data_IF_512663553825
#
_entry.id   IF_512663553825
#
_cell.length_a   1.000
_cell.length_b   1.000
_cell.length_c   1.000
_cell.angle_alpha   90.00
_cell.angle_beta   90.00
_cell.angle_gamma   90.00
#
_symmetry.space_group_name_H-M   'P 1'
#
loop_
_entity.id
_entity.type
_entity.pdbx_description
1 polymer ?
#
# COMPACT_ATOMS: atom_id res chain seq x y z
N UNK A 1 0.24 -18.39 -26.17
CA UNK A 1 1.83 -19.21 -25.61
C UNK A 1 2.13 -18.26 -24.16
N UNK A 2 1.76 -18.67 -23.25
CA UNK A 2 1.80 -17.23 -21.97
C UNK A 2 3.02 -17.40 -21.66
N UNK A 3 3.71 -16.12 -22.04
CA UNK A 3 5.23 -15.36 -22.07
C UNK A 3 5.44 -15.34 -20.28
N UNK A 4 4.22 -15.78 -19.54
CA UNK A 4 4.67 -15.24 -17.74
C UNK A 4 5.25 -16.80 -17.25
N UNK A 5 5.13 -17.91 -17.79
CA UNK A 5 5.60 -19.38 -17.34
C UNK A 5 6.91 -20.05 -18.02
N UNK A 6 7.84 -19.11 -18.41
CA UNK A 6 9.26 -19.53 -18.79
C UNK A 6 10.34 -19.38 -17.36
N UNK A 7 10.67 -20.39 -17.25
CA UNK A 7 11.31 -20.93 -16.28
C UNK A 7 12.57 -19.73 -16.18
N UNK A 8 13.19 -19.40 -17.23
CA UNK A 8 14.07 -18.13 -17.57
C UNK A 8 14.05 -16.84 -17.13
N UNK A 9 12.64 -16.75 -17.70
CA UNK A 9 12.17 -15.28 -17.22
C UNK A 9 11.94 -14.98 -15.81
N UNK A 10 11.76 -16.13 -15.20
CA UNK A 10 11.10 -16.16 -13.94
C UNK A 10 12.69 -16.17 -13.00
N UNK A 11 13.20 -16.81 -13.28
CA UNK A 11 14.62 -16.91 -12.91
C UNK A 11 15.20 -15.22 -12.78
N UNK A 12 15.54 -14.47 -14.02
CA UNK A 12 15.84 -13.01 -14.60
C UNK A 12 14.60 -11.91 -13.62
N UNK A 13 13.81 -12.07 -13.55
CA UNK A 13 12.88 -11.66 -12.59
C UNK A 13 13.09 -11.51 -11.13
N UNK A 14 13.41 -12.97 -10.19
CA UNK A 14 14.02 -13.10 -9.08
C UNK A 14 15.20 -12.50 -8.87
N UNK A 15 16.22 -12.23 -9.94
CA UNK A 15 17.49 -11.95 -10.04
C UNK A 15 17.15 -10.40 -10.22
N UNK A 16 16.51 -9.69 -10.88
CA UNK A 16 16.09 -8.24 -10.72
C UNK A 16 15.64 -7.76 -9.33
N UNK A 17 14.62 -8.48 -8.48
CA UNK A 17 14.13 -8.20 -7.80
C UNK A 17 14.86 -7.92 -6.57
N UNK A 18 15.99 -9.00 -6.25
CA UNK A 18 17.34 -9.24 -6.04
C UNK A 18 17.96 -7.68 -5.50
N UNK A 19 18.49 -7.60 -6.75
CA UNK A 19 19.09 -6.41 -7.18
C UNK A 19 18.70 -4.65 -6.60
N UNK A 20 17.19 -4.41 -6.86
CA UNK A 20 15.99 -3.25 -6.22
C UNK A 20 16.44 -3.93 -4.85
N UNK A 21 16.19 -4.62 -3.96
CA UNK A 21 15.97 -4.57 -2.62
C UNK A 21 17.76 -4.61 -2.14
N UNK A 22 18.75 -4.91 -2.85
CA UNK A 22 19.99 -4.06 -1.96
C UNK A 22 20.14 -3.12 -2.56
N UNK A 23 19.79 -2.26 -3.50
CA UNK A 23 19.68 -1.24 -3.81
C UNK A 23 18.83 -0.29 -3.00
N UNK A 24 17.56 -0.30 -2.14
CA UNK A 24 16.93 0.21 -1.38
C UNK A 24 17.44 0.18 0.02
N UNK A 25 18.34 -1.19 0.10
CA UNK A 25 19.28 -0.94 1.62
C UNK A 25 20.22 -0.23 1.89
N UNK A 26 21.02 0.24 0.36
CA UNK A 26 22.51 0.30 0.31
C UNK A 26 22.26 2.36 -0.34
N UNK A 27 21.38 2.47 -0.98
CA UNK A 27 20.66 3.54 -1.20
C UNK A 27 19.81 4.44 -0.58
N UNK A 28 18.95 4.08 0.48
CA UNK A 28 17.96 4.39 1.36
C UNK A 28 18.10 6.05 1.35
N UNK A 29 19.09 7.05 1.17
CA UNK A 29 19.07 8.00 1.43
C UNK A 29 19.43 9.01 -0.04
N UNK A 30 18.98 8.10 -0.90
CA UNK A 30 18.81 8.61 -2.01
C UNK A 30 17.19 8.41 -3.10
N UNK A 31 16.36 8.88 -2.42
CA UNK A 31 15.24 9.07 -2.93
C UNK A 31 15.00 8.76 -3.70
N UNK A 32 15.29 9.46 -5.72
CA UNK A 32 15.34 8.81 -7.10
C UNK A 32 15.63 7.42 -6.82
N UNK A 33 16.68 7.05 -6.35
CA UNK A 33 17.12 5.79 -6.97
C UNK A 33 16.11 4.77 -6.28
N UNK A 34 15.48 4.92 -4.55
CA UNK A 34 14.61 4.09 -3.88
C UNK A 34 13.56 4.06 -5.10
N UNK A 35 13.10 5.47 -5.21
CA UNK A 35 11.80 4.90 -5.91
C UNK A 35 11.85 4.31 -7.42
N UNK A 36 13.17 4.41 -7.72
CA UNK A 36 12.84 3.48 -9.23
C UNK A 36 13.29 2.05 -9.12
N UNK A 37 14.26 1.64 -7.68
CA UNK A 37 14.00 0.57 -7.08
C UNK A 37 12.36 -0.32 -6.52
N UNK A 38 11.52 0.61 -5.88
CA UNK A 38 10.12 0.22 -5.39
C UNK A 38 9.40 -0.12 -6.75
N UNK A 39 9.28 0.87 -7.78
CA UNK A 39 8.64 0.70 -9.22
C UNK A 39 9.05 -0.45 -9.68
N UNK A 40 10.28 -0.86 -9.77
CA UNK A 40 10.43 -2.16 -10.60
C UNK A 40 10.04 -3.44 -9.75
N UNK A 41 10.17 -3.37 -8.30
CA UNK A 41 9.31 -4.24 -7.17
C UNK A 41 8.25 -4.04 -7.24
N UNK A 42 7.24 -2.83 -7.22
CA UNK A 42 5.55 -2.73 -7.26
C UNK A 42 5.36 -3.84 -9.19
N UNK A 43 6.08 -3.74 -10.03
CA UNK A 43 5.99 -4.84 -11.20
C UNK A 43 5.93 -6.23 -10.74
N UNK A 44 7.52 -6.62 -9.99
CA UNK A 44 7.85 -7.74 -10.20
C UNK A 44 7.47 -8.82 -8.96
N UNK A 45 6.54 -7.68 -7.85
CA UNK A 45 5.71 -8.52 -6.89
C UNK A 45 4.73 -8.81 -6.58
N UNK A 46 3.90 -8.84 -8.06
CA UNK A 46 2.68 -9.25 -8.69
C UNK A 46 3.09 -10.85 -9.26
N UNK A 47 4.13 -10.94 -9.47
CA UNK A 47 4.22 -12.99 -9.07
C UNK A 47 4.70 -13.30 -8.01
N UNK A 48 3.95 -14.29 -7.97
CA UNK A 48 4.36 -14.96 -6.54
C UNK A 48 5.32 -15.99 -6.31
N UNK A 49 6.01 -16.25 -7.37
CA UNK A 49 7.51 -16.83 -7.31
C UNK A 49 8.64 -16.08 -6.96
N UNK A 50 8.79 -14.57 -7.40
CA UNK A 50 8.92 -13.28 -6.62
C UNK A 50 9.24 -13.36 -5.54
N UNK A 51 7.63 -13.32 -4.88
CA UNK A 51 7.42 -12.76 -3.36
C UNK A 51 8.00 -14.17 -2.72
N UNK A 52 8.20 -15.18 -2.93
CA UNK A 52 8.81 -15.87 -2.29
C UNK A 52 10.01 -16.21 -2.36
N UNK A 53 10.82 -16.20 -3.59
CA UNK A 53 12.03 -15.55 -3.10
C UNK A 53 12.55 -14.59 -2.57
N UNK A 54 12.06 -13.67 -2.58
CA UNK A 54 12.13 -12.35 -1.46
C UNK A 54 12.51 -12.79 -0.05
N UNK A 55 11.19 -13.78 0.44
CA UNK A 55 11.03 -13.89 1.74
C UNK A 55 11.86 -14.95 2.14
N UNK A 56 12.35 -16.26 0.93
CA UNK A 56 13.69 -16.88 1.21
C UNK A 56 15.34 -16.34 1.35
N UNK A 57 15.27 -14.87 1.29
CA UNK A 57 16.19 -14.40 1.14
C UNK A 57 16.59 -13.62 2.87
N UNK A 58 17.49 -14.74 3.19
CA UNK A 58 18.26 -14.05 4.64
C UNK A 58 19.46 -12.97 4.13
N UNK A 59 18.56 -11.58 4.57
CA UNK A 59 19.40 -10.86 3.92
C UNK A 59 20.53 -10.92 5.15
N UNK A 60 21.78 -10.88 5.03
CA UNK A 60 23.08 -10.22 5.38
C UNK A 60 23.24 -10.00 6.89
N UNK A 61 24.13 -11.01 6.92
CA UNK A 61 25.27 -10.75 8.10
C UNK A 61 26.54 -10.73 6.81
N UNK A 62 26.72 -9.27 7.07
CA UNK A 62 28.15 -8.91 6.24
C UNK A 62 29.41 -9.45 7.51
N UNK A 63 30.31 -10.66 6.86
CA UNK A 63 31.90 -10.56 8.24
C UNK A 63 31.10 -11.17 9.20
N UNK A 64 30.32 -12.85 9.49
CA UNK A 64 30.04 -13.38 10.76
C UNK A 64 30.30 -14.68 10.36
N UNK A 65 31.20 -15.90 10.94
CA UNK A 65 30.62 -17.02 10.82
C UNK A 65 30.01 -17.86 10.08
N UNK A 66 30.01 -18.65 9.78
CA UNK A 66 29.14 -20.26 9.56
C UNK A 66 28.80 -20.54 11.16
N UNK A 67 27.95 -20.33 11.64
CA UNK A 67 27.06 -21.02 13.01
C UNK A 67 26.30 -20.21 13.41
N UNK A 68 25.02 -19.92 12.41
CA UNK A 68 23.69 -19.65 12.95
C UNK A 68 22.30 -19.88 12.11
N UNK A 69 22.05 -20.88 12.38
CA UNK A 69 20.95 -21.60 11.88
C UNK A 69 19.58 -21.33 12.68
N UNK A 70 19.46 -19.30 12.36
CA UNK A 70 17.73 -18.99 12.58
C UNK A 70 17.49 -18.62 11.19
N UNK A 71 16.40 -19.18 10.31
CA UNK A 71 16.50 -19.02 8.97
C UNK A 71 15.09 -17.81 8.91
N UNK A 72 15.20 -16.57 8.14
CA UNK A 72 14.13 -16.32 7.62
C UNK A 72 13.23 -14.73 8.16
N UNK A 73 13.40 -14.59 9.77
CA UNK A 73 13.16 -13.88 10.26
C UNK A 73 13.70 -12.09 9.92
N UNK A 74 14.73 -11.91 9.71
CA UNK A 74 15.74 -10.75 10.02
C UNK A 74 15.29 -9.81 8.29
N UNK A 75 15.11 -10.76 7.32
CA UNK A 75 15.47 -10.10 6.21
C UNK A 75 13.50 -9.50 5.51
N UNK A 76 12.90 -10.35 5.64
CA UNK A 76 11.19 -9.85 5.53
C UNK A 76 10.80 -9.03 6.59
N UNK A 77 11.45 -9.13 7.79
CA UNK A 77 10.85 -8.16 8.90
C UNK A 77 11.67 -6.15 8.35
N UNK A 78 12.91 -6.49 7.97
CA UNK A 78 14.09 -5.36 7.50
C UNK A 78 13.16 -4.76 5.56
N UNK A 79 12.53 -5.66 5.03
CA UNK A 79 12.03 -5.29 3.63
C UNK A 79 10.60 -4.76 4.63
N UNK A 80 10.20 -5.11 5.39
CA UNK A 80 8.55 -4.53 6.05
C UNK A 80 8.81 -3.21 6.53
N UNK A 81 10.04 -3.06 7.00
CA UNK A 81 10.55 -1.67 7.51
C UNK A 81 10.81 -0.87 6.67
N UNK A 82 11.56 -1.20 6.14
CA UNK A 82 11.84 0.24 4.63
C UNK A 82 10.16 -0.09 4.43
N UNK A 83 9.63 -0.93 3.80
CA UNK A 83 8.24 -0.10 3.30
C UNK A 83 7.43 0.80 4.08
N UNK A 84 7.49 0.31 5.29
CA UNK A 84 6.92 1.33 6.40
C UNK A 84 7.32 2.44 6.67
N UNK A 85 8.43 2.85 6.61
CA UNK A 85 9.46 3.93 6.36
C UNK A 85 8.77 4.78 5.04
N UNK A 86 8.70 3.95 4.17
CA UNK A 86 8.59 4.66 3.10
C UNK A 86 7.26 5.46 2.83
N UNK A 87 6.25 5.09 3.43
CA UNK A 87 5.22 5.88 3.63
C UNK A 87 5.01 6.67 4.48
N UNK A 88 6.01 7.27 4.79
CA UNK A 88 6.23 8.94 5.30
C UNK A 88 7.10 9.57 4.99
N UNK A 89 7.03 9.03 3.77
CA UNK A 89 7.72 10.60 2.09
C UNK A 89 7.19 11.06 1.98
N UNK A 90 6.92 12.41 1.95
CA UNK A 90 6.66 13.65 1.40
C UNK A 90 6.38 13.59 0.16
N UNK A 91 7.06 12.50 -0.88
CA UNK A 91 6.22 12.31 -2.12
C UNK A 91 5.45 11.25 -2.56
N UNK A 92 4.07 11.79 -2.87
CA UNK A 92 3.24 11.14 -2.96
C UNK A 92 3.22 9.32 -4.00
N UNK A 93 4.48 10.05 -5.52
CA UNK A 93 4.87 8.75 -6.17
C UNK A 93 5.33 7.87 -5.28
N UNK A 94 6.38 7.79 -4.25
CA UNK A 94 6.61 7.35 -3.81
C UNK A 94 5.70 6.23 -2.75
N UNK A 95 4.56 6.80 -2.08
CA UNK A 95 4.06 6.28 -1.18
C UNK A 95 3.01 5.22 -2.00
N UNK A 96 2.72 5.55 -3.37
CA UNK A 96 1.59 5.09 -4.40
C UNK A 96 2.65 4.06 -4.81
N UNK A 97 3.68 3.75 -4.89
CA UNK A 97 4.70 2.71 -5.94
C UNK A 97 4.97 1.62 -4.37
N UNK A 98 5.22 2.61 -3.18
CA UNK A 98 5.27 1.59 -2.19
C UNK A 98 4.32 0.98 -1.69
N UNK A 99 2.71 1.41 -1.61
CA UNK A 99 1.28 0.92 -1.12
C UNK A 99 1.33 -0.70 -1.95
N UNK A 100 2.01 -0.25 -3.63
CA UNK A 100 1.40 -0.91 -4.71
C UNK A 100 2.73 -2.25 -4.44
N UNK A 101 3.77 -2.29 -3.70
CA UNK A 101 4.69 -2.95 -3.45
C UNK A 101 4.13 -4.24 -2.15
N UNK A 102 3.21 -3.16 -1.06
CA UNK A 102 2.94 -3.85 0.21
C UNK A 102 1.75 -4.30 -0.19
N UNK A 103 0.80 -3.68 -0.95
CA UNK A 103 -0.14 -4.75 -1.35
C UNK A 103 -0.19 -6.16 -2.37
N UNK A 104 1.00 -6.16 -2.53
CA UNK A 104 1.23 -8.07 -3.82
C UNK A 104 1.88 -8.34 -2.04
N UNK A 105 2.61 -8.08 -1.35
CA UNK A 105 3.25 -9.09 -0.48
C UNK A 105 2.59 -9.18 0.37
N UNK A 106 1.38 -8.29 0.92
CA UNK A 106 0.04 -8.94 2.03
C UNK A 106 -0.80 -9.99 1.28
N UNK A 107 -0.60 -10.64 0.20
CA UNK A 107 -0.47 -12.21 -0.42
C UNK A 107 0.47 -13.11 0.36
N UNK A 108 1.33 -12.86 1.39
CA UNK A 108 1.94 -14.43 1.42
C UNK A 108 1.73 -13.79 3.35
N UNK A 109 2.28 -15.08 4.03
CA UNK A 109 1.90 -15.14 5.03
C UNK A 109 3.07 -14.66 5.92
N UNK A 110 4.26 -15.06 5.37
CA UNK A 110 5.35 -14.27 6.00
C UNK A 110 5.55 -12.66 6.06
N UNK A 111 5.17 -11.97 4.88
CA UNK A 111 5.00 -10.86 4.96
C UNK A 111 3.67 -10.07 6.04
N UNK A 112 2.46 -10.74 6.51
CA UNK A 112 1.57 -10.16 7.28
C UNK A 112 2.07 -10.34 8.58
N UNK A 113 2.92 -11.26 8.80
CA UNK A 113 3.41 -11.65 10.11
C UNK A 113 4.38 -10.67 10.57
N UNK A 114 5.58 -10.47 9.85
CA UNK A 114 6.38 -9.38 9.81
C UNK A 114 5.85 -8.01 10.05
N UNK A 115 5.01 -7.82 9.23
CA UNK A 115 4.17 -6.27 8.71
C UNK A 115 3.32 -6.08 10.12
N UNK A 116 3.04 -7.56 10.46
CA UNK A 116 1.59 -6.95 11.93
C UNK A 116 2.91 -6.85 13.04
N UNK A 117 3.97 -7.58 13.32
CA UNK A 117 4.82 -7.07 13.85
C UNK A 117 5.51 -5.86 13.85
N UNK A 118 5.57 -5.54 13.23
CA UNK A 118 6.05 -4.12 13.23
C UNK A 118 4.94 -2.74 13.24
N UNK A 119 3.92 -3.15 13.32
CA UNK A 119 2.53 -2.62 13.61
C UNK A 119 2.38 -1.87 12.00
N UNK A 120 3.14 -1.95 11.07
CA UNK A 120 2.51 -2.12 9.78
C UNK A 120 0.91 -1.91 9.31
N UNK A 121 0.17 -2.32 10.15
CA UNK A 121 -1.43 -2.73 10.01
C UNK A 121 -1.74 -0.80 10.39
N UNK A 122 -1.48 -0.22 11.80
CA UNK A 122 -1.31 1.02 12.13
C UNK A 122 -1.16 1.77 10.82
N UNK A 123 -0.19 1.58 10.36
CA UNK A 123 0.36 2.44 9.62
C UNK A 123 -0.12 2.85 8.66
N UNK A 124 -1.36 1.56 7.53
CA UNK A 124 -1.90 1.45 6.76
C UNK A 124 -3.03 2.60 6.99
N UNK A 125 -3.61 2.27 8.07
CA UNK A 125 -4.97 3.02 8.48
C UNK A 125 -4.49 4.37 8.61
N UNK A 126 -3.36 4.83 9.01
CA UNK A 126 -2.87 6.19 9.50
C UNK A 126 -2.85 6.59 8.16
N UNK A 127 -2.54 5.90 6.95
CA UNK A 127 -2.46 6.36 5.73
C UNK A 127 -3.98 6.68 4.91
N UNK A 128 -4.16 5.57 5.42
CA UNK A 128 -5.61 5.62 5.12
C UNK A 128 -6.46 7.06 5.18
N UNK A 129 -6.47 7.25 7.00
CA UNK A 129 -6.86 8.47 7.44
C UNK A 129 -6.37 9.55 6.76
N UNK A 130 -4.98 9.96 6.72
CA UNK A 130 -4.89 11.05 6.42
C UNK A 130 -5.10 11.07 4.58
N UNK A 131 -5.50 10.45 3.96
CA UNK A 131 -6.17 10.77 2.07
C UNK A 131 -7.26 10.46 2.07
N UNK A 132 -8.06 10.37 2.81
CA UNK A 132 -9.69 9.80 2.95
C UNK A 132 -9.97 11.34 2.18
N UNK A 133 -10.64 11.58 1.50
CA UNK A 133 -11.00 12.56 0.84
C UNK A 133 -10.11 13.84 0.00
N UNK A 134 -8.69 13.11 0.32
CA UNK A 134 -7.53 13.76 -0.63
C UNK A 134 -7.13 13.50 -1.87
N UNK A 135 -6.92 11.90 -1.50
CA UNK A 135 -6.57 11.41 -2.71
C UNK A 135 -7.42 9.80 -2.71
N UNK A 136 -8.35 9.18 -3.15
CA UNK A 136 -8.97 8.34 -3.36
C UNK A 136 -8.36 6.84 -3.71
N UNK A 137 -7.07 6.84 -4.86
CA UNK A 137 -6.64 6.11 -5.29
C UNK A 137 -5.38 5.73 -4.15
N UNK A 138 -5.09 6.72 -3.48
CA UNK A 138 -4.11 5.87 -2.86
C UNK A 138 -4.84 5.43 -1.42
N UNK A 139 -5.87 5.78 -1.41
CA UNK A 139 -6.95 5.30 0.02
C UNK A 139 -6.89 3.54 -0.44
N UNK A 140 -7.47 3.67 -1.69
CA UNK A 140 -8.08 2.77 -2.43
C UNK A 140 -7.13 1.69 -2.11
N UNK A 141 -5.75 1.69 -2.33
CA UNK A 141 -4.33 0.96 -2.26
C UNK A 141 -3.89 0.37 -0.84
N UNK A 142 -4.21 1.26 0.22
CA UNK A 142 -4.25 1.42 1.58
C UNK A 142 -5.38 0.25 1.89
N UNK A 143 -6.42 0.49 1.60
CA UNK A 143 -7.57 -0.66 1.58
C UNK A 143 -7.44 -1.82 1.17
N UNK A 144 -7.16 -1.87 -0.17
CA UNK A 144 -6.51 -3.34 -0.42
C UNK A 144 -5.02 -3.83 0.06
N UNK A 145 -4.38 -3.70 0.34
CA UNK A 145 -3.33 -4.20 1.26
C UNK A 145 -3.97 -4.27 2.84
N UNK A 146 -4.87 -3.75 3.61
CA UNK A 146 -5.37 -4.50 4.54
C UNK A 146 -6.33 -5.38 4.10
N UNK A 147 -7.00 -5.55 3.22
CA UNK A 147 -7.71 -6.40 2.67
C UNK A 147 -6.99 -7.56 2.16
N UNK A 148 -6.03 -7.26 1.72
CA UNK A 148 -5.39 -8.79 1.85
C UNK A 148 -4.55 -9.01 2.97
N UNK A 149 -4.15 -8.46 3.55
CA UNK A 149 -3.35 -8.57 4.92
C UNK A 149 -4.41 -9.42 5.63
N UNK A 150 -5.92 -9.12 5.99
CA UNK A 150 -7.19 -9.90 6.46
C UNK A 150 -7.58 -10.68 5.48
N UNK A 151 -7.12 -11.70 5.03
CA UNK A 151 -7.64 -12.67 4.46
C UNK A 151 -7.86 -13.40 4.96
N UNK A 152 -9.25 -13.95 4.44
CA UNK A 152 -10.50 -15.13 4.44
C UNK A 152 -10.36 -15.16 6.44
N UNK A 153 -11.25 -15.40 6.92
CA UNK A 153 -11.49 -15.54 9.28
C UNK A 153 -11.59 -17.14 8.56
N UNK A 154 -12.12 -17.58 7.49
CA UNK A 154 -11.78 -19.25 7.30
C UNK A 154 -10.64 -19.95 6.98
N UNK A 155 -9.91 -18.97 6.21
CA UNK A 155 -8.05 -19.88 6.33
C UNK A 155 -7.63 -19.92 7.52
N UNK A 156 -6.78 -21.26 7.96
CA UNK A 156 -5.76 -21.50 8.84
C UNK A 156 -4.74 -20.57 8.69
N UNK A 157 -4.42 -19.64 7.91
CA UNK A 157 -3.37 -18.71 7.86
C UNK A 157 -3.93 -17.24 8.37
N UNK A 158 -5.15 -17.24 8.56
CA UNK A 158 -5.73 -15.81 9.47
C UNK A 158 -5.12 -15.40 10.10
N UNK A 159 -4.62 -13.84 10.32
CA UNK A 159 -4.05 -12.82 11.02
C UNK A 159 -4.93 -11.97 11.12
N UNK A 160 -5.48 -11.92 12.40
CA UNK A 160 -5.85 -10.50 13.04
C UNK A 160 -5.41 -9.26 12.82
N UNK A 161 -5.87 -8.49 13.36
CA UNK A 161 -5.31 -6.97 13.10
C UNK A 161 -5.48 -6.49 14.73
N UNK A 162 -6.05 -7.13 15.52
CA UNK A 162 -6.62 -7.14 16.69
C UNK A 162 -7.63 -6.03 17.15
N UNK A 163 -8.41 -6.41 18.13
CA UNK A 163 -9.94 -5.54 18.28
C UNK A 163 -10.01 -4.48 18.28
N UNK A 164 -9.11 -3.75 18.50
CA UNK A 164 -9.22 -2.17 18.76
C UNK A 164 -8.94 -1.45 17.60
N UNK A 165 -7.69 -2.16 16.89
CA UNK A 165 -7.43 -1.22 15.42
C UNK A 165 -8.62 -2.14 14.37
N UNK A 166 -9.16 -3.03 14.73
CA UNK A 166 -10.58 -3.85 13.87
C UNK A 166 -11.48 -2.40 14.13
N UNK A 167 -12.03 -2.05 15.48
CA UNK A 167 -12.84 -0.99 15.61
C UNK A 167 -12.42 0.19 14.93
N UNK A 168 -11.04 0.51 15.36
CA UNK A 168 -11.19 1.65 14.42
C UNK A 168 -11.01 1.85 13.43
N UNK A 169 -10.97 1.00 12.93
CA UNK A 169 -10.82 0.75 10.78
C UNK A 169 -12.32 0.90 10.70
N UNK A 170 -13.47 -0.65 10.93
CA UNK A 170 -14.33 -0.33 10.79
C UNK A 170 -15.24 0.91 10.67
N UNK A 171 -14.63 1.87 11.87
CA UNK A 171 -15.30 2.95 12.10
C UNK A 171 -15.13 3.81 11.31
N UNK A 172 -13.87 4.14 10.64
CA UNK A 172 -13.46 5.15 9.61
C UNK A 172 -14.07 4.42 8.32
N UNK A 173 -14.18 3.01 8.09
CA UNK A 173 -14.74 2.66 7.04
C UNK A 173 -16.23 2.54 6.89
N UNK A 174 -16.70 2.70 7.89
CA UNK A 174 -18.20 3.08 8.01
C UNK A 174 -18.78 4.25 7.44
N UNK A 175 -17.68 5.82 7.88
CA UNK A 175 -17.82 6.75 7.60
C UNK A 175 -17.62 7.10 6.12
N UNK A 176 -16.91 6.85 5.58
CA UNK A 176 -15.72 6.87 4.10
C UNK A 176 -16.98 5.55 3.06
N UNK A 177 -17.32 5.35 3.77
CA UNK A 177 -18.44 4.54 2.65
C UNK A 177 -19.72 5.17 2.34
N UNK A 178 -19.74 6.43 3.36
CA UNK A 178 -21.29 6.89 3.25
C UNK A 178 -21.49 8.00 2.51
N UNK A 179 -22.46 7.89 1.42
CA UNK A 179 -22.55 8.92 0.52
C UNK A 179 -22.92 10.48 1.45
N UNK A 180 -23.55 10.23 2.09
CA UNK A 180 -23.52 11.54 2.60
C UNK A 180 -22.25 12.24 3.78
N UNK A 181 -21.29 11.23 4.59
CA UNK A 181 -20.61 11.78 4.81
C UNK A 181 -19.09 12.20 4.02
N UNK A 182 -19.22 11.77 2.36
CA UNK A 182 -18.21 11.78 1.56
C UNK A 182 -18.78 12.78 0.77
N UNK A 183 -19.93 13.13 0.74
CA UNK A 183 -20.68 14.36 0.01
C UNK A 183 -20.59 15.58 0.61
N UNK A 184 -19.94 15.74 1.75
CA UNK A 184 -19.76 16.73 3.28
C UNK A 184 -18.57 16.66 2.77
N UNK A 185 -17.48 16.17 2.66
CA UNK A 185 -16.12 15.98 2.02
C UNK A 185 -15.88 16.62 1.37
N UNK A 186 -16.73 16.19 0.11
CA UNK A 186 -16.80 17.25 -1.32
C UNK A 186 -16.75 18.61 -1.19
N UNK A 187 -17.93 19.28 -0.35
CA UNK A 187 -17.67 20.44 -0.36
C UNK A 187 -17.01 20.88 0.43
N UNK A 188 -15.88 20.58 1.46
CA UNK A 188 -15.11 20.90 2.30
C UNK A 188 -13.48 21.10 0.72
N UNK A 189 -13.53 19.87 0.15
CA UNK A 189 -12.49 19.66 -1.13
C UNK A 189 -12.92 21.11 -1.83
N UNK A 190 -14.15 21.33 -2.31
CA UNK A 190 -14.36 22.40 -3.09
C UNK A 190 -14.10 23.58 -2.48
N UNK A 191 -14.21 24.01 -1.46
CA UNK A 191 -14.42 25.12 -0.07
C UNK A 191 -12.55 25.68 0.00
N UNK A 192 -11.83 24.56 0.18
CA UNK A 192 -10.24 24.40 0.01
C UNK A 192 -10.11 25.12 -0.95
N UNK A 193 -10.36 24.64 -2.02
CA UNK A 193 -10.22 24.62 -3.75
C UNK A 193 -10.30 26.35 -4.03
N UNK A 194 -11.36 26.74 -3.13
CA UNK A 194 -11.96 28.04 -3.82
C UNK A 194 -10.98 29.48 -3.22
N UNK A 195 -10.18 29.06 -2.57
CA UNK A 195 -9.29 30.19 -2.10
C UNK A 195 -8.11 31.18 -2.59
N UNK A 196 -7.85 29.92 -4.39
CA UNK A 196 -6.36 30.21 -4.64
C UNK A 196 -7.04 30.97 -5.90
N UNK A 197 -7.68 31.89 -6.42
CA UNK A 197 -7.91 32.73 -7.61
C UNK A 197 -8.53 34.18 -7.84
N UNK A 198 -7.49 35.16 -6.95
CA UNK A 198 -7.84 36.28 -7.28
C UNK A 198 -6.46 37.00 -8.60
N UNK A 199 -7.15 36.92 -9.70
CA UNK A 199 -6.25 37.33 -10.96
C UNK A 199 -5.81 36.46 -12.05
N UNK A 200 -6.84 35.79 -12.60
CA UNK A 200 -6.38 36.13 -14.09
C UNK A 200 -7.84 35.96 -15.03
N UNK A 201 -7.93 36.38 -16.01
CA UNK A 201 -9.09 36.17 -17.16
C UNK A 201 -8.79 35.22 -18.04
N UNK A 202 -9.02 33.70 -17.42
CA UNK A 202 -9.21 32.88 -19.04
C UNK A 202 -10.33 31.68 -17.92
N UNK A 203 -11.48 31.48 -18.47
CA UNK A 203 -12.42 30.32 -18.21
C UNK A 203 -13.29 30.67 -17.24
N UNK A 204 -14.47 30.21 -16.68
CA UNK A 204 -14.67 30.42 -15.33
C UNK A 204 -14.53 29.36 -14.73
N UNK A 205 -14.04 29.59 -13.71
CA UNK A 205 -13.40 28.83 -12.48
C UNK A 205 -14.26 27.62 -12.12
N UNK A 206 -15.54 28.28 -11.56
CA UNK A 206 -16.50 27.30 -11.41
C UNK A 206 -16.74 25.78 -12.49
N UNK A 207 -16.48 25.57 -13.82
CA UNK A 207 -16.23 25.17 -14.55
C UNK A 207 -15.47 23.59 -14.35
N UNK A 208 -14.18 24.37 -14.22
CA UNK A 208 -12.75 23.54 -13.44
C UNK A 208 -13.19 22.84 -12.48
N UNK A 209 -13.68 23.46 -11.22
CA UNK A 209 -14.20 22.76 -10.24
C UNK A 209 -14.93 21.46 -9.86
N UNK A 210 -15.98 21.76 -10.60
CA UNK A 210 -17.31 20.86 -10.95
C UNK A 210 -16.64 19.52 -11.55
N UNK A 211 -15.88 19.78 -13.09
CA UNK A 211 -15.00 18.91 -13.23
C UNK A 211 -14.31 17.96 -12.46
N UNK A 212 -13.38 18.80 -11.50
CA UNK A 212 -12.28 17.95 -10.64
C UNK A 212 -13.28 17.22 -9.62
N UNK A 213 -14.65 18.06 -8.62
CA UNK A 213 -15.18 17.23 -7.70
C UNK A 213 -16.04 16.22 -8.55
N UNK A 214 -16.51 16.18 -9.48
CA UNK A 214 -17.21 14.98 -10.18
C UNK A 214 -15.95 14.04 -10.08
N UNK A 215 -14.87 14.36 -11.11
CA UNK A 215 -13.72 12.95 -10.78
C UNK A 215 -13.37 12.48 -9.74
N UNK A 216 -13.04 13.46 -8.94
CA UNK A 216 -13.02 12.69 -7.85
C UNK A 216 -14.36 12.03 -6.94
N UNK A 217 -15.36 12.45 -6.91
CA UNK A 217 -16.44 11.53 -6.71
C UNK A 217 -16.69 9.75 -7.63
N UNK A 218 -16.01 10.03 -9.02
CA UNK A 218 -16.18 9.02 -9.73
C UNK A 218 -15.15 7.83 -8.99
N UNK A 219 -13.67 8.61 -8.95
CA UNK A 219 -12.56 7.89 -8.12
C UNK A 219 -13.05 7.33 -7.44
N UNK A 220 -13.96 7.97 -6.32
CA UNK A 220 -14.32 6.78 -4.66
C UNK A 220 -15.65 6.32 -5.05
N UNK A 221 -16.77 6.47 -5.90
CA UNK A 221 -17.28 5.51 -6.45
C UNK A 221 -16.41 4.16 -7.49
N UNK A 222 -15.72 4.02 -7.99
CA UNK A 222 -15.08 3.16 -8.97
C UNK A 222 -14.18 2.05 -8.20
N UNK A 223 -13.17 2.93 -7.96
CA UNK A 223 -11.78 2.52 -7.15
C UNK A 223 -11.80 2.19 -5.43
N UNK A 224 -12.94 3.29 -4.70
CA UNK A 224 -12.46 3.14 -3.04
C UNK A 224 -13.80 2.49 -2.93
N UNK A 225 -14.79 2.86 -3.06
CA UNK A 225 -16.41 2.24 -2.78
C UNK A 225 -15.97 0.64 -2.56
N UNK A 226 -15.85 -0.40 -3.62
CA UNK A 226 -15.96 -1.24 -3.60
C UNK A 226 -14.85 -1.85 -2.41
N UNK A 227 -13.63 -1.65 -2.62
CA UNK A 227 -13.19 -2.37 -2.30
C UNK A 227 -13.20 -2.39 -0.91
N UNK A 228 -13.38 -0.83 -0.05
CA UNK A 228 -13.88 -0.71 1.38
C UNK A 228 -14.65 -0.86 1.64
N UNK A 229 -16.06 -1.30 1.34
CA UNK A 229 -16.95 -2.07 1.51
C UNK A 229 -16.63 -3.62 1.79
N UNK A 230 -16.06 -4.28 0.92
CA UNK A 230 -15.75 -5.28 0.96
C UNK A 230 -14.45 -5.58 2.07
N UNK A 231 -13.86 -4.69 2.63
CA UNK A 231 -13.24 -5.08 3.73
C UNK A 231 -14.02 -4.67 4.92
N UNK A 232 -14.90 -4.07 4.91
CA UNK A 232 -15.73 -3.70 5.71
C UNK A 232 -16.77 -4.53 6.35
N UNK A 233 -17.30 -5.34 5.02
CA UNK A 233 -17.89 -6.45 5.57
C UNK A 233 -17.45 -8.00 5.87
N UNK A 234 -15.93 -7.74 5.85
CA UNK A 234 -15.06 -8.89 6.22
C UNK A 234 -14.79 -8.41 7.66
N UNK A 235 -14.37 -7.07 8.28
CA UNK A 235 -14.50 -6.62 9.36
C UNK A 235 -15.77 -7.08 10.59
N UNK A 236 -17.24 -6.87 10.08
CA UNK A 236 -17.88 -7.35 10.70
C UNK A 236 -18.72 -8.90 10.39
N UNK A 237 -17.98 -9.80 9.85
CA UNK A 237 -17.96 -11.43 10.18
C UNK A 237 -16.91 -11.67 11.34
N UNK A 238 -15.54 -10.92 11.59
CA UNK A 238 -15.11 -11.35 12.53
C UNK A 238 -15.85 -11.02 14.22
#
# INVERSE_FOLDING_TARGET
>A
MDSETQPYLISYQKGIAKVCLQVLVEFSNHEEVVLGAVRVLGNLTSHLEVRKSLAHLGIWSSYGGEDDLSPGLNAVSSFCNLLIDMLNSNRLDSVYCTLGVITNLMLEPEYRCAFRDLHGCHKLVETLRVNAGVDWQLSSLACQALANFIEDPTSPTFESLGLELEHELESLLSDLVDPDVVNSLAQEFDSNCGIKSVDSLHTPVLYQQHQTTDFWKFVWSSDFLPVASDLLSRLRIN
#
